data_IF_160185321546
#
_entry.id   IF_160185321546
#
_cell.length_a   1.000
_cell.length_b   1.000
_cell.length_c   1.000
_cell.angle_alpha   90.00
_cell.angle_beta   90.00
_cell.angle_gamma   90.00
#
_symmetry.space_group_name_H-M   'P 1'
#
loop_
_entity.id
_entity.type
_entity.pdbx_description
1 polymer ?
#
# COMPACT_ATOMS: atom_id res chain seq x y z
N UNK A 1 7.71 11.80 -7.61
CA UNK A 1 8.73 11.50 -6.67
C UNK A 1 9.58 10.35 -6.32
N UNK A 2 9.62 9.55 -5.32
CA UNK A 2 10.39 7.90 -5.06
C UNK A 2 9.26 7.08 -5.15
N UNK A 3 9.49 5.83 -5.77
CA UNK A 3 8.56 5.06 -6.05
C UNK A 3 8.19 4.22 -4.62
N UNK A 4 7.51 3.66 -3.87
CA UNK A 4 7.14 2.52 -3.05
C UNK A 4 6.93 1.17 -3.58
N UNK A 5 6.48 1.03 -4.46
CA UNK A 5 6.59 -0.28 -5.43
C UNK A 5 5.85 -0.07 -6.47
N UNK A 6 6.28 -0.90 -7.48
CA UNK A 6 6.29 -1.14 -9.10
C UNK A 6 5.04 -1.95 -9.28
N UNK A 7 3.95 -2.09 -10.05
CA UNK A 7 3.66 -3.13 -10.33
C UNK A 7 3.68 -4.19 -10.81
N UNK A 8 3.76 -5.01 -10.01
CA UNK A 8 4.15 -6.85 -10.52
C UNK A 8 4.72 -6.92 -9.32
N UNK A 9 5.72 -6.38 -8.61
CA UNK A 9 6.28 -6.33 -7.24
C UNK A 9 5.70 -7.31 -6.28
N UNK A 10 6.54 -8.34 -6.08
CA UNK A 10 5.85 -9.28 -5.01
C UNK A 10 5.69 -8.61 -3.62
N UNK A 11 4.06 -8.46 -3.26
CA UNK A 11 3.66 -7.57 -2.22
C UNK A 11 3.77 -7.97 -0.95
N UNK A 12 4.91 -7.84 -0.01
CA UNK A 12 5.23 -8.46 1.42
C UNK A 12 4.74 -8.02 2.64
N UNK A 13 3.93 -6.62 2.23
CA UNK A 13 3.97 -5.70 3.21
C UNK A 13 2.53 -5.03 2.84
N UNK A 14 2.09 -4.35 3.84
CA UNK A 14 1.01 -2.45 3.39
C UNK A 14 1.75 -0.93 3.81
N UNK A 15 1.19 -0.60 3.66
CA UNK A 15 1.62 1.01 3.66
C UNK A 15 0.62 1.69 4.27
N UNK A 16 1.01 2.82 5.60
CA UNK A 16 -0.13 3.48 5.62
C UNK A 16 0.59 5.06 5.75
N UNK A 17 -0.41 6.09 4.99
CA UNK A 17 0.09 7.65 5.04
C UNK A 17 -0.06 8.19 6.58
N UNK A 18 1.83 8.54 6.62
CA UNK A 18 1.86 9.11 7.90
C UNK A 18 2.25 10.84 7.46
N UNK A 19 2.14 11.23 6.66
CA UNK A 19 2.60 12.49 6.34
C UNK A 19 2.62 12.55 4.56
N UNK A 20 2.37 13.41 3.91
CA UNK A 20 2.77 13.56 2.29
C UNK A 20 1.64 13.04 1.72
N UNK A 21 1.92 12.86 0.65
CA UNK A 21 0.49 11.97 -0.35
C UNK A 21 1.27 10.96 -1.03
N UNK A 22 0.88 10.19 -1.92
CA UNK A 22 0.90 8.87 -2.43
C UNK A 22 -0.08 8.98 -3.79
N UNK A 23 0.32 8.64 -4.91
CA UNK A 23 0.48 8.62 -6.27
C UNK A 23 -0.02 7.20 -6.60
N UNK A 24 -1.21 6.83 -6.99
CA UNK A 24 -1.11 5.51 -7.44
C UNK A 24 -1.74 5.46 -8.84
N UNK A 25 -0.77 4.44 -9.39
CA UNK A 25 -0.85 4.82 -11.15
C UNK A 25 -1.00 3.45 -12.05
N UNK A 26 -1.58 3.15 -12.65
CA UNK A 26 -2.46 2.79 -13.65
C UNK A 26 -1.45 2.91 -14.77
N UNK A 27 -0.71 1.99 -15.37
CA UNK A 27 -0.61 2.35 -16.88
C UNK A 27 0.47 3.53 -16.78
N UNK A 28 0.80 4.46 -16.12
CA UNK A 28 1.23 5.93 -15.69
C UNK A 28 0.53 6.90 -15.94
N UNK A 29 -0.87 6.37 -15.47
CA UNK A 29 -2.19 7.16 -15.37
C UNK A 29 -1.87 7.22 -13.87
N UNK A 30 -2.56 8.50 -13.18
CA UNK A 30 -3.13 8.74 -11.73
C UNK A 30 -4.71 8.38 -11.81
N UNK A 31 -4.70 7.31 -10.61
CA UNK A 31 -6.04 6.42 -10.76
C UNK A 31 -6.36 6.99 -9.18
N UNK A 32 -5.89 7.41 -8.31
CA UNK A 32 -5.96 7.64 -7.01
C UNK A 32 -5.55 8.35 -6.38
N UNK A 33 -5.38 9.16 -5.33
CA UNK A 33 -4.29 10.18 -4.90
C UNK A 33 -4.39 9.79 -3.08
N UNK A 34 -3.64 8.97 -2.45
CA UNK A 34 -4.11 8.70 -1.19
C UNK A 34 -3.18 9.96 -0.08
N UNK A 35 -3.64 10.37 0.95
CA UNK A 35 -3.41 11.65 2.02
C UNK A 35 -3.29 10.70 3.36
N UNK A 36 -2.76 11.80 4.87
CA UNK A 36 -2.83 10.90 5.88
C UNK A 36 -3.73 10.59 6.04
N UNK A 37 -3.57 8.87 6.80
CA UNK A 37 -4.51 8.34 7.21
C UNK A 37 -5.20 7.07 6.32
N UNK A 38 -4.65 7.24 5.02
CA UNK A 38 -4.77 6.30 3.81
C UNK A 38 -4.01 5.25 3.92
N UNK A 39 -4.35 4.07 4.18
CA UNK A 39 -3.70 2.73 3.80
C UNK A 39 -3.73 2.51 1.98
N UNK A 40 -2.48 1.47 1.65
CA UNK A 40 -2.42 0.94 0.24
C UNK A 40 -1.38 -0.42 0.67
N UNK A 41 -1.33 -1.17 -0.69
CA UNK A 41 -0.72 -2.25 -1.20
C UNK A 41 -1.49 -3.58 -0.11
N UNK A 42 -2.49 -3.47 0.73
CA UNK A 42 -3.12 -4.60 1.48
C UNK A 42 -3.83 -5.96 0.14
N UNK A 43 -4.24 -5.00 -1.21
CA UNK A 43 -4.54 -6.36 -2.21
C UNK A 43 -3.48 -7.83 -2.29
N UNK A 44 -1.94 -6.95 -2.22
CA UNK A 44 -0.92 -7.35 -2.31
C UNK A 44 -0.89 -8.77 -1.48
N UNK A 45 -1.18 -8.66 -0.23
CA UNK A 45 -0.74 -9.30 0.77
C UNK A 45 -1.92 -10.21 0.65
N UNK A 46 -3.69 -9.67 0.64
CA UNK A 46 -4.94 -10.90 0.81
C UNK A 46 -4.80 -11.76 -0.41
N UNK A 47 -4.23 -11.49 -1.52
CA UNK A 47 -4.79 -11.64 -2.97
C UNK A 47 -3.06 -12.78 -3.13
N UNK A 48 -2.13 -12.66 -2.38
CA UNK A 48 -0.54 -13.25 -3.05
C UNK A 48 -0.72 -13.21 -4.40
N UNK A 49 -0.59 -12.32 -4.85
CA UNK A 49 -0.50 -11.69 -6.30
C UNK A 49 0.51 -10.60 -6.40
N UNK A 50 0.82 -10.19 -7.51
CA UNK A 50 2.26 -8.92 -7.56
C UNK A 50 1.11 -7.94 -7.48
N UNK A 51 1.87 -6.59 -6.64
CA UNK A 51 0.89 -5.55 -7.03
C UNK A 51 0.66 -5.46 -7.82
N UNK A 52 -0.90 -4.51 -8.36
CA UNK A 52 -1.69 -4.24 -9.16
C UNK A 52 -1.78 -3.04 -9.94
N UNK A 53 -0.74 -2.36 -8.77
CA UNK A 53 -0.57 -0.90 -9.47
C UNK A 53 0.65 -0.07 -9.02
N UNK A 54 1.19 0.71 -9.41
CA UNK A 54 2.35 1.56 -8.85
C UNK A 54 2.28 2.18 -7.86
N UNK A 55 2.52 2.74 -6.73
CA UNK A 55 2.60 3.58 -5.59
C UNK A 55 3.20 4.45 -5.29
N UNK A 56 3.80 6.02 -6.15
CA UNK A 56 4.72 6.49 -6.27
C UNK A 56 4.76 7.99 -4.94
N UNK A 57 5.30 8.02 -4.47
CA UNK A 57 5.40 9.76 -3.09
C UNK A 57 5.70 10.65 -4.56
N UNK A 58 4.50 11.85 -3.76
CA UNK A 58 4.09 13.00 -4.25
C UNK A 58 4.75 13.56 -3.52
N UNK A 59 6.39 13.94 -4.01
CA UNK A 59 7.35 14.49 -2.32
C UNK A 59 6.95 13.71 -0.98
N UNK A 60 8.00 14.88 -0.19
CA UNK A 60 8.27 14.24 0.87
C UNK A 60 7.10 13.42 1.56
N UNK A 61 7.35 12.52 2.19
CA UNK A 61 6.23 11.49 2.53
C UNK A 61 6.88 10.38 3.26
N UNK A 62 6.20 10.02 4.17
CA UNK A 62 6.25 9.32 5.68
C UNK A 62 5.54 8.50 5.83
N UNK A 63 5.84 7.18 5.60
CA UNK A 63 5.00 6.09 5.72
C UNK A 63 5.04 5.08 6.73
N UNK A 64 3.99 4.79 7.69
CA UNK A 64 4.34 3.39 8.44
C UNK A 64 4.37 1.90 7.52
N UNK A 65 4.75 1.20 7.79
CA UNK A 65 4.86 -0.60 7.17
C UNK A 65 4.32 -1.51 8.14
N UNK A 66 3.40 -2.05 7.46
CA UNK A 66 2.96 -3.50 8.38
C UNK A 66 3.21 -4.62 7.65
N UNK A 67 4.13 -5.71 7.80
CA UNK A 67 4.61 -6.59 7.32
C UNK A 67 3.23 -7.66 6.98
N UNK A 68 3.49 -8.80 6.74
CA UNK A 68 2.27 -9.71 6.19
C UNK A 68 1.90 -10.48 7.48
N UNK A 69 3.16 -11.17 8.36
CA UNK A 69 2.46 -12.00 9.86
C UNK A 69 1.42 -11.07 10.53
N UNK A 70 2.25 -9.81 10.72
CA UNK A 70 1.06 -8.94 11.58
C UNK A 70 0.40 -8.42 11.19
N UNK A 71 -0.46 -8.33 9.62
CA UNK A 71 -1.33 -7.81 9.51
C UNK A 71 -2.16 -9.35 9.49
N UNK A 72 -1.66 -10.23 9.11
CA UNK A 72 -2.86 -11.65 9.56
C UNK A 72 -3.53 -11.62 11.21
N UNK A 73 -2.42 -11.40 11.72
CA UNK A 73 -2.20 -11.72 13.19
C UNK A 73 -3.43 -10.55 13.58
N UNK A 74 -3.88 -8.88 13.04
CA UNK A 74 -4.91 -8.30 13.17
C UNK A 74 -5.99 -8.72 12.72
N UNK A 75 -6.02 -9.58 11.50
CA UNK A 75 -7.45 -9.92 10.30
C UNK A 75 -7.72 -11.51 11.83
N UNK A 76 -6.78 -12.19 12.38
CA UNK A 76 -7.30 -13.13 13.05
C UNK A 76 -8.29 -12.64 14.15
N UNK A 77 -7.35 -11.71 15.11
CA UNK A 77 -7.90 -10.97 16.06
C UNK A 77 -9.55 -9.99 15.91
N UNK A 78 -9.34 -9.32 14.34
CA UNK A 78 -10.30 -8.62 14.60
C UNK A 78 -11.55 -9.34 12.95
N UNK A 79 -12.48 -10.52 13.07
CA UNK A 79 -12.66 -11.30 11.81
C UNK A 79 -13.46 -10.52 11.20
N UNK A 80 -14.27 -9.08 11.46
CA UNK A 80 -14.96 -8.36 10.76
C UNK A 80 -14.06 -7.72 9.89
N UNK A 81 -12.86 -7.76 9.97
CA UNK A 81 -11.80 -7.17 8.87
C UNK A 81 -12.02 -7.93 7.39
N UNK A 82 -11.67 -9.05 7.60
CA UNK A 82 -11.50 -9.89 6.64
C UNK A 82 -12.66 -10.21 5.88
#
# INVERSE_FOLDING_TARGET
GEFVFHTGDQGTTMYFVNSGAVSVQIRGHEVARLLPGSYFGELGLMLQDGRKADAVCDGDSELLELDRPDFYHVLEKHPILA
#
